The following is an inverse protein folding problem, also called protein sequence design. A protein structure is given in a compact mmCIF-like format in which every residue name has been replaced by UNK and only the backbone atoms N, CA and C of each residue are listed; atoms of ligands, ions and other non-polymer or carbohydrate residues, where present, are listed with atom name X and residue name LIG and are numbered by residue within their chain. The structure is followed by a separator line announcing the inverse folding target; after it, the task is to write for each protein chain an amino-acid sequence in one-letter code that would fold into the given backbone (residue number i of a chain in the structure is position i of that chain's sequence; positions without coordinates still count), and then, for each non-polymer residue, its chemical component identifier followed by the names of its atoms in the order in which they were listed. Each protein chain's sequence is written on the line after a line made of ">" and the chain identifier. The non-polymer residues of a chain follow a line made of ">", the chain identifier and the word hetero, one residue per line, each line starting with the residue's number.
data_IF_080066445863
#
_entry.id   IF_080066445863
#
_cell.length_a   1.000
_cell.length_b   1.000
_cell.length_c   1.000
_cell.angle_alpha   90.00
_cell.angle_beta   90.00
_cell.angle_gamma   90.00
#
_symmetry.space_group_name_H-M   'P 1'
#
loop_
_entity.id
_entity.type
_entity.pdbx_description
1 polymer ?
#
# COMPACT_ATOMS: atom_id res chain seq x y z
N UNK A 1 -6.72 -0.82 4.77
CA UNK A 1 -5.91 -1.23 3.88
C UNK A 1 -5.73 0.42 3.22
N UNK A 2 -6.90 0.62 2.77
CA UNK A 2 -6.85 1.69 1.27
C UNK A 2 -6.01 3.16 1.71
N UNK A 3 -6.22 3.62 2.81
CA UNK A 3 -5.69 4.96 3.04
C UNK A 3 -3.94 4.79 3.48
N UNK A 4 -3.46 3.34 3.68
CA UNK A 4 -2.20 2.75 3.52
C UNK A 4 -1.59 2.97 2.43
N UNK A 5 -2.58 2.40 1.29
CA UNK A 5 -2.06 2.06 0.37
C UNK A 5 -2.08 3.60 -0.71
N UNK A 6 -2.60 4.36 -0.48
CA UNK A 6 -2.71 5.79 -1.10
C UNK A 6 -1.48 6.56 -0.40
N UNK A 7 -1.09 6.54 1.07
CA UNK A 7 0.21 7.01 1.49
C UNK A 7 1.15 6.42 0.71
N UNK A 8 1.56 5.22 0.42
CA UNK A 8 2.50 3.88 -0.42
C UNK A 8 2.75 4.96 -1.88
N UNK A 9 1.71 4.93 -2.40
CA UNK A 9 1.53 5.40 -3.98
C UNK A 9 1.91 7.26 -4.06
N UNK A 10 1.34 8.50 -2.34
CA UNK A 10 2.14 9.46 -2.61
C UNK A 10 3.65 9.20 -2.21
N UNK A 11 4.15 8.50 -1.75
CA UNK A 11 5.31 8.41 -1.77
C UNK A 11 6.28 7.82 -2.49
N UNK A 12 5.37 7.05 -3.56
CA UNK A 12 6.47 6.89 -4.97
C UNK A 12 5.88 7.59 -5.85
N UNK A 13 5.02 8.82 -5.38
CA UNK A 13 4.51 9.48 -6.63
C UNK A 13 3.84 9.16 -7.46
N UNK A 14 3.03 7.99 -7.52
CA UNK A 14 2.18 7.63 -8.45
C UNK A 14 1.13 8.20 -8.20
N UNK A 15 0.38 8.46 -6.62
CA UNK A 15 -0.68 9.43 -6.33
C UNK A 15 -0.13 11.04 -6.07
N UNK A 16 -0.28 12.14 -6.97
CA UNK A 16 -0.61 13.63 -6.80
C UNK A 16 -1.40 14.22 -5.64
N UNK A 17 -2.45 13.47 -5.65
CA UNK A 17 -3.72 14.03 -4.63
C UNK A 17 -3.14 13.78 -3.11
N UNK A 18 -2.21 14.76 -2.08
CA UNK A 18 -2.20 14.31 -1.43
C UNK A 18 -3.07 14.35 -0.28
N UNK A 19 -4.52 14.49 0.37
CA UNK A 19 -5.64 14.52 0.30
C UNK A 19 -6.43 13.20 0.42
N UNK A 20 -6.66 12.49 1.43
CA UNK A 20 -6.68 10.53 0.88
C UNK A 20 -8.56 11.03 0.25
N UNK A 21 -9.29 11.54 0.97
CA UNK A 21 -10.46 11.76 1.06
C UNK A 21 -10.92 12.34 -1.20
N UNK A 22 -10.12 13.34 -0.91
CA UNK A 22 -9.76 13.85 -2.39
C UNK A 22 -9.74 12.79 -3.70
N UNK A 23 -8.62 12.05 -3.15
CA UNK A 23 -7.98 11.21 -3.80
C UNK A 23 -9.02 9.56 -4.30
N UNK A 24 -9.87 9.78 -3.22
CA UNK A 24 -10.82 8.50 -3.13
C UNK A 24 -11.94 8.83 -4.11
N UNK A 25 -12.85 10.18 -3.89
CA UNK A 25 -13.44 10.68 -4.95
C UNK A 25 -13.32 10.88 -6.58
N UNK A 26 -12.01 10.86 -6.42
CA UNK A 26 -11.74 11.04 -8.06
C UNK A 26 -11.38 9.29 -9.10
N UNK A 27 -12.04 8.57 -7.92
CA UNK A 27 -11.93 6.93 -8.46
C UNK A 27 -12.85 6.33 -9.90
N UNK A 28 -13.97 7.42 -9.34
CA UNK A 28 -15.04 7.15 -10.80
C UNK A 28 -14.45 7.69 -11.67
N UNK A 29 -14.28 8.88 -12.20
CA UNK A 29 -13.22 9.44 -13.07
C UNK A 29 -12.36 9.02 -13.93
N UNK A 30 -11.34 9.00 -12.62
CA UNK A 30 -10.28 7.82 -13.15
C UNK A 30 -10.36 6.61 -14.24
N UNK A 31 -11.63 5.68 -13.91
CA UNK A 31 -12.01 5.16 -14.75
C UNK A 31 -12.29 4.93 -16.19
N UNK A 32 -12.89 6.83 -16.66
CA UNK A 32 -13.47 7.25 -17.28
C UNK A 32 -12.03 7.75 -18.19
N UNK A 33 -10.57 7.89 -17.45
CA UNK A 33 -9.80 8.75 -18.29
C UNK A 33 -8.93 9.82 -17.56
N UNK A 34 -9.76 10.05 -16.79
CA UNK A 34 -9.54 12.33 -16.76
C UNK A 34 -9.42 12.08 -14.98
N UNK A 35 -8.29 13.04 -14.37
CA UNK A 35 -7.21 13.39 -14.47
C UNK A 35 -6.57 12.31 -14.11
N UNK A 36 -5.07 12.43 -14.52
CA UNK A 36 -3.92 10.56 -14.33
C UNK A 36 -2.90 11.64 -13.85
N UNK A 37 -2.74 11.26 -12.94
CA UNK A 37 -1.11 11.45 -12.50
C UNK A 37 0.26 11.70 -13.28
N UNK A 38 0.95 12.36 -13.19
CA UNK A 38 1.98 12.20 -14.55
C UNK A 38 3.07 10.86 -13.70
N UNK A 39 3.36 10.61 -13.56
CA UNK A 39 3.86 9.63 -13.10
C UNK A 39 2.99 8.09 -12.03
N UNK A 40 2.05 8.05 -12.78
CA UNK A 40 1.21 6.77 -12.65
C UNK A 40 1.44 5.58 -14.04
N UNK A 41 2.06 4.87 -13.42
CA UNK A 41 1.83 3.68 -14.55
C UNK A 41 0.74 2.73 -15.06
N UNK A 42 -0.26 2.94 -13.75
CA UNK A 42 -1.14 1.73 -14.00
C UNK A 42 -2.49 2.44 -13.04
N UNK A 43 -3.36 2.56 -13.71
CA UNK A 43 -5.00 3.18 -13.32
C UNK A 43 -4.93 2.55 -12.66
N UNK A 44 -5.27 1.33 -12.59
CA UNK A 44 -5.92 -0.43 -11.91
C UNK A 44 -5.21 0.10 -10.31
N UNK A 45 -3.97 0.60 -9.94
CA UNK A 45 -3.53 0.32 -8.92
C UNK A 45 -3.88 2.67 -8.41
N UNK A 46 -4.67 3.10 -8.62
CA UNK A 46 -5.43 4.30 -8.22
C UNK A 46 -6.70 4.00 -7.56
N UNK A 47 -7.27 2.82 -8.47
CA UNK A 47 -8.95 2.26 -7.80
C UNK A 47 -8.61 1.87 -6.22
N UNK A 48 -8.64 2.82 -5.29
CA UNK A 48 -8.36 2.07 -3.75
C UNK A 48 -9.46 0.87 -3.57
N UNK A 49 -10.48 1.40 -3.91
CA UNK A 49 -11.97 0.46 -3.67
C UNK A 49 -11.60 -1.19 -4.58
N UNK A 50 -10.92 -1.17 -5.76
CA UNK A 50 -10.64 -2.49 -6.38
C UNK A 50 -9.67 -3.26 -5.82
N UNK A 51 -8.55 -2.13 -5.69
CA UNK A 51 -7.27 -2.79 -4.89
C UNK A 51 -7.75 -3.12 -3.52
N UNK A 52 -8.14 -2.50 -2.68
CA UNK A 52 -8.79 -3.14 -1.30
C UNK A 52 -10.21 -4.37 -1.40
N UNK A 53 -10.45 -4.10 -1.79
CA UNK A 53 -11.38 -5.89 -1.79
C UNK A 53 -11.02 -7.19 -1.64
N UNK A 54 -10.19 -7.35 -0.63
CA UNK A 54 -9.85 -8.26 -0.12
C UNK A 54 -10.64 -9.49 -0.78
N UNK A 55 -12.15 -9.60 -0.01
CA UNK A 55 -12.95 -10.45 -0.32
C UNK A 55 -12.97 -10.96 -1.79
N UNK A 56 -13.28 -10.19 -2.77
CA UNK A 56 -13.08 -10.05 -4.11
C UNK A 56 -12.12 -10.39 -4.72
N UNK A 57 -11.42 -10.62 -3.97
CA UNK A 57 -9.78 -11.11 -4.49
C UNK A 57 -9.62 -12.47 -4.34
N UNK A 58 -9.53 -12.86 -2.74
CA UNK A 58 -9.42 -14.01 -2.32
C UNK A 58 -10.51 -14.91 -3.15
N UNK A 59 -11.61 -14.44 -3.28
CA UNK A 59 -12.93 -15.51 -4.23
C UNK A 59 -12.30 -15.37 -5.75
N UNK A 60 -11.44 -14.76 -6.48
CA UNK A 60 -11.21 -14.92 -7.64
C UNK A 60 -9.84 -16.13 -7.37
N UNK A 61 -9.24 -15.72 -7.08
CA UNK A 61 -7.91 -16.85 -6.08
C UNK A 61 -8.22 -18.32 -5.91
N UNK A 62 -9.81 -18.65 -5.24
CA UNK A 62 -10.31 -19.81 -5.18
C UNK A 62 -10.76 -20.67 -6.13
N UNK A 63 -11.10 -19.52 -6.98
CA UNK A 63 -11.46 -20.05 -8.61
C UNK A 63 -10.67 -20.80 -9.27
N UNK A 64 -9.44 -20.62 -9.34
CA UNK A 64 -8.09 -20.69 -10.14
C UNK A 64 -7.61 -22.31 -8.80
N UNK A 65 -7.41 -21.59 -6.80
CA UNK A 65 -6.31 -22.59 -6.51
C UNK A 65 -7.21 -23.00 -5.46
N UNK A 66 -7.13 -24.37 -5.19
CA UNK A 66 -7.98 -24.83 -4.26
C UNK A 66 -7.53 -24.18 -2.70
N UNK A 67 -8.21 -24.13 -2.00
CA UNK A 67 -7.97 -23.23 -0.91
C UNK A 67 -7.25 -23.95 0.12
N UNK A 68 -6.61 -25.34 0.32
CA UNK A 68 -5.75 -25.78 0.74
C UNK A 68 -4.29 -25.65 0.18
N UNK A 69 -4.39 -24.93 -0.58
CA UNK A 69 -2.79 -24.59 -1.41
C UNK A 69 -2.70 -22.76 -1.19
N UNK A 70 -3.55 -22.40 -0.23
CA UNK A 70 -3.13 -21.15 -0.11
C UNK A 70 -3.35 -21.10 1.84
N UNK A 71 -2.55 -20.86 2.22
CA UNK A 71 -2.22 -20.16 3.40
C UNK A 71 -3.02 -18.39 3.71
N UNK A 72 -3.69 -18.12 4.61
CA UNK A 72 -3.81 -16.33 4.72
C UNK A 72 -3.51 -16.39 6.24
N UNK A 73 -2.74 -15.22 6.31
CA UNK A 73 -1.93 -14.36 7.68
C UNK A 73 -3.03 -13.26 7.52
N UNK A 74 -3.61 -13.20 8.34
CA UNK A 74 -4.30 -11.77 8.86
C UNK A 74 -3.09 -11.20 9.71
N UNK A 75 -3.22 -9.71 8.92
CA UNK A 75 -1.85 -8.68 9.61
C UNK A 75 -1.81 -8.24 11.19
N UNK A 76 -3.84 -8.45 11.41
CA UNK A 76 -3.66 -8.38 13.20
C UNK A 76 -2.84 -10.08 13.64
N UNK A 77 -3.02 -11.02 13.15
CA UNK A 77 -2.61 -12.07 13.95
C UNK A 77 -1.10 -11.73 13.92
N UNK A 78 -0.53 -11.30 12.95
CA UNK A 78 1.28 -11.17 12.46
C UNK A 78 1.35 -10.15 13.62
N UNK A 79 0.86 -9.17 14.00
CA UNK A 79 1.29 -8.13 15.18
C UNK A 79 0.97 -8.61 16.59
N UNK A 80 -0.21 -9.13 16.60
CA UNK A 80 -0.81 -10.09 18.11
C UNK A 80 0.01 -11.18 18.72
N UNK A 81 0.43 -12.26 17.80
CA UNK A 81 1.26 -13.43 18.14
C UNK A 81 2.33 -13.36 16.56
N UNK A 82 2.91 -13.02 16.92
CA UNK A 82 4.31 -12.74 15.51
C UNK A 82 5.15 -14.18 15.63
N UNK A 83 5.43 -14.98 16.45
CA UNK A 83 5.70 -16.55 16.28
C UNK A 83 4.61 -17.37 15.92
N UNK A 84 3.53 -17.64 16.60
CA UNK A 84 3.00 -18.46 16.04
C UNK A 84 2.30 -18.21 14.81
N UNK A 85 2.41 -16.91 13.85
CA UNK A 85 2.04 -16.72 12.98
C UNK A 85 3.15 -16.78 11.82
N UNK A 86 4.24 -17.24 12.46
CA UNK A 86 5.52 -17.67 12.12
C UNK A 86 5.47 -19.11 11.54
N UNK A 87 5.50 -19.67 13.06
CA UNK A 87 5.17 -21.36 12.47
C UNK A 87 4.68 -21.47 12.08
N UNK A 88 3.02 -20.90 11.69
CA UNK A 88 1.83 -21.28 11.05
C UNK A 88 2.36 -21.41 9.02
N UNK A 89 3.32 -20.50 8.95
CA UNK A 89 3.48 -20.28 7.26
C UNK A 89 4.54 -21.76 7.50
N UNK A 90 5.87 -21.49 8.34
CA UNK A 90 6.36 -22.85 7.79
C UNK A 90 5.66 -23.89 8.26
N UNK A 91 4.83 -24.11 8.85
CA UNK A 91 3.74 -25.76 8.75
C UNK A 91 3.58 -25.92 7.51
N UNK A 92 2.77 -24.49 7.01
CA UNK A 92 1.83 -24.77 5.96
C UNK A 92 3.38 -25.17 4.83
N UNK A 93 4.33 -24.40 4.75
CA UNK A 93 5.42 -24.58 3.58
C UNK A 93 6.06 -25.65 4.01
N UNK A 94 5.59 -26.94 5.07
CA UNK A 94 6.61 -28.36 5.57
C UNK A 94 7.99 -28.32 5.48
N UNK A 95 8.27 -26.79 5.87
CA UNK A 95 9.49 -27.05 6.57
C UNK A 95 10.04 -26.72 8.43
N UNK A 96 11.01 -27.34 8.96
CA UNK A 96 11.17 -27.70 9.98
C UNK A 96 11.07 -25.75 10.61
N UNK A 97 10.37 -25.58 12.39
CA UNK A 97 10.92 -24.71 13.03
C UNK A 97 12.13 -24.67 13.13
N UNK A 98 13.40 -23.03 12.94
CA UNK A 98 14.23 -23.04 13.26
C UNK A 98 14.44 -22.42 14.06
N UNK A 99 13.63 -22.04 15.63
CA UNK A 99 13.17 -21.41 16.71
C UNK A 99 13.73 -19.94 16.41
N UNK A 100 13.11 -19.23 15.93
CA UNK A 100 13.12 -17.77 15.91
C UNK A 100 12.43 -17.25 16.83
N UNK A 101 13.37 -16.69 17.71
CA UNK A 101 12.15 -15.76 18.55
C UNK A 101 12.17 -14.49 18.71
N UNK A 102 12.91 -13.60 17.83
CA UNK A 102 13.32 -11.92 17.29
C UNK A 102 12.25 -11.55 16.15
N UNK A 103 11.73 -10.94 16.73
CA UNK A 103 10.70 -10.27 15.46
C UNK A 103 10.08 -8.87 15.75
N UNK A 104 11.61 -7.50 15.23
CA UNK A 104 11.22 -6.76 15.41
C UNK A 104 10.62 -5.95 14.49
N UNK A 105 9.70 -4.94 14.72
CA UNK A 105 8.93 -3.99 13.71
C UNK A 105 9.46 -3.44 12.93
N UNK A 106 9.74 -4.00 11.87
CA UNK A 106 10.80 -3.39 11.00
C UNK A 106 9.54 -2.46 9.58
N UNK A 107 10.48 -1.36 8.63
CA UNK A 107 9.36 -0.85 7.79
C UNK A 107 8.38 -0.21 8.87
N UNK A 108 8.73 1.25 9.60
CA UNK A 108 7.78 2.11 9.99
C UNK A 108 7.07 3.24 8.86
N UNK A 109 5.97 3.49 8.88
CA UNK A 109 5.77 4.25 7.71
C UNK A 109 6.46 5.34 7.39
N UNK A 110 6.78 6.28 6.55
CA UNK A 110 7.51 7.12 5.80
C UNK A 110 6.79 7.82 5.03
N UNK A 111 7.25 9.13 5.16
CA UNK A 111 6.51 10.09 3.93
C UNK A 111 7.70 11.11 3.96
N UNK A 112 8.05 11.81 2.56
CA UNK A 112 8.32 12.78 2.21
C UNK A 112 8.55 13.95 2.74
N UNK A 113 9.22 14.44 3.20
CA UNK A 113 9.28 15.81 3.79
C UNK A 113 9.06 16.97 2.85
N UNK A 114 9.40 16.87 1.62
CA UNK A 114 9.53 18.26 0.54
C UNK A 114 9.10 17.21 -0.66
N UNK A 115 7.71 17.01 -0.91
CA UNK A 115 7.30 16.14 -2.21
C UNK A 115 7.53 17.07 -3.38
N UNK A 116 7.67 18.03 -3.95
CA UNK A 116 8.63 18.56 -5.08
C UNK A 116 10.19 18.50 -5.30
N UNK A 117 10.56 17.91 -4.36
CA UNK A 117 12.10 18.46 -4.16
C UNK A 117 12.78 17.22 -5.53
N UNK A 118 11.76 15.91 -5.41
CA UNK A 118 12.50 15.14 -6.77
C UNK A 118 11.83 15.52 -8.14
N UNK A 119 10.88 16.60 -8.26
CA UNK A 119 10.58 16.77 -9.29
C UNK A 119 11.83 18.12 -10.31
N UNK A 120 12.25 18.86 -9.27
CA UNK A 120 13.36 19.71 -9.19
C UNK A 120 14.70 19.70 -9.44
N UNK A 121 15.14 18.03 -9.25
CA UNK A 121 16.26 17.20 -9.42
C UNK A 121 16.34 16.88 -10.33
N UNK A 122 15.05 15.84 -10.82
CA UNK A 122 14.78 15.49 -11.99
C UNK A 122 14.99 16.74 -13.12
N UNK A 123 14.07 17.91 -13.12
CA UNK A 123 14.76 18.87 -14.10
C UNK A 123 15.37 19.16 -14.34
N UNK A 124 16.72 19.61 -13.38
CA UNK A 124 18.02 19.97 -12.92
C UNK A 124 18.80 19.31 -14.03
N UNK A 125 18.75 18.03 -13.20
CA UNK A 125 19.13 17.07 -13.84
C UNK A 125 19.19 16.61 -15.32
N UNK A 126 17.84 16.73 -15.97
CA UNK A 126 17.54 17.06 -16.99
C UNK A 126 18.03 18.22 -18.03
N UNK A 127 18.15 19.44 -17.74
CA UNK A 127 18.44 20.81 -18.27
C UNK A 127 19.70 20.62 -18.48
N UNK A 128 20.77 19.73 -17.18
CA UNK A 128 21.99 19.40 -16.90
C UNK A 128 22.28 18.59 -18.25
N UNK A 129 22.11 17.48 -18.68
CA UNK A 129 22.15 16.14 -19.36
C UNK A 129 21.62 17.14 -20.92
N UNK A 130 21.04 18.21 -20.93
CA UNK A 130 20.81 18.38 -22.34
C UNK A 130 21.79 19.62 -22.76
N UNK A 131 22.05 20.11 -21.91
CA UNK A 131 23.46 21.07 -21.46
C UNK A 131 25.04 20.27 -22.02
N UNK A 132 24.96 18.99 -21.28
CA UNK A 132 26.27 19.03 -21.44
C UNK A 132 26.69 17.86 -22.09
N UNK A 133 25.40 17.18 -23.10
CA UNK A 133 25.92 15.98 -23.33
C UNK A 133 25.86 14.47 -22.54
N UNK A 134 26.37 14.48 -21.35
CA UNK A 134 26.88 13.87 -20.33
C UNK A 134 25.98 13.47 -19.41
N UNK A 135 25.29 11.51 -19.32
CA UNK A 135 24.67 11.33 -18.13
C UNK A 135 25.86 10.66 -17.39
N UNK A 136 26.04 12.06 -16.43
CA UNK A 136 27.21 11.97 -15.30
C UNK A 136 25.88 11.49 -14.17
N UNK A 137 26.94 9.92 -13.56
CA UNK A 137 25.77 9.60 -12.47
C UNK A 137 25.88 10.27 -11.31
N UNK A 138 24.89 11.75 -11.09
CA UNK A 138 24.70 12.37 -10.02
C UNK A 138 23.70 11.14 -9.15
N UNK A 139 23.49 9.86 -9.50
CA UNK A 139 22.62 8.83 -9.10
C UNK A 139 22.74 8.57 -7.47
N UNK A 140 24.04 8.78 -6.57
CA UNK A 140 24.37 8.38 -5.53
C UNK A 140 23.80 9.72 -4.59
N UNK A 141 24.39 10.93 -5.15
CA UNK A 141 23.94 12.33 -4.93
C UNK A 141 22.68 12.57 -4.49
N UNK A 142 21.89 11.98 -6.01
CA UNK A 142 19.94 12.07 -5.35
C UNK A 142 19.51 11.54 -4.05
N UNK A 143 20.35 10.05 -3.95
CA UNK A 143 19.79 9.13 -3.42
C UNK A 143 20.19 9.26 -2.04
N UNK A 144 21.88 10.25 -1.72
CA UNK A 144 21.19 10.81 -0.41
C UNK A 144 20.34 11.56 -0.16
N UNK A 145 19.90 12.73 -0.92
CA UNK A 145 19.40 13.36 -0.61
C UNK A 145 18.10 13.52 -0.71
N UNK A 146 17.56 12.01 -1.65
CA UNK A 146 16.48 11.50 -1.47
C UNK A 146 15.92 10.71 0.28
N UNK A 147 17.09 10.16 0.35
CA UNK A 147 17.14 9.42 1.74
C UNK A 147 16.97 10.36 2.99
N UNK A 148 17.79 11.86 2.79
CA UNK A 148 17.47 12.62 4.58
C UNK A 148 16.10 13.59 3.77
N UNK A 149 14.97 13.35 2.79
CA UNK A 149 14.33 13.93 2.77
C UNK A 149 12.74 12.88 3.42
N UNK A 150 13.36 11.67 3.79
CA UNK A 150 12.37 10.92 4.49
C UNK A 150 11.99 10.98 5.99
N UNK A 151 10.70 11.32 6.23
CA UNK A 151 10.77 11.46 7.66
C UNK A 151 9.57 10.27 8.02
N UNK A 152 10.03 9.61 8.76
CA UNK A 152 9.29 8.98 9.72
C UNK A 152 8.12 9.60 10.55
N UNK A 153 6.44 9.56 10.08
CA UNK A 153 5.66 10.66 10.31
C UNK A 153 4.43 9.52 10.37
N UNK A 154 3.97 9.59 11.40
CA UNK A 154 2.61 9.35 11.99
C UNK A 154 1.93 9.51 11.26
N UNK A 155 1.24 8.79 10.16
CA UNK A 155 -0.24 9.44 9.29
C UNK A 155 -1.31 10.00 10.19
N UNK A 156 -2.08 10.92 9.93
CA UNK A 156 -2.66 11.29 10.15
C UNK A 156 -4.00 11.12 10.30
N UNK A 157 -4.74 10.69 11.58
CA UNK A 157 -6.04 10.07 11.52
C UNK A 157 -7.04 10.47 10.69
N UNK A 158 -7.90 9.35 10.09
CA UNK A 158 -8.83 9.57 9.22
C UNK A 158 -9.79 10.10 9.39
N UNK A 159 -10.71 11.22 9.17
CA UNK A 159 -11.86 12.11 9.31
C UNK A 159 -12.84 11.41 9.54
N UNK A 160 -13.82 11.05 10.53
CA UNK A 160 -14.87 10.33 11.42
C UNK A 160 -15.98 10.47 9.95
N UNK A 161 -16.09 10.94 8.96
CA UNK A 161 -17.36 10.91 7.26
C UNK A 161 -16.03 10.07 6.85
N UNK A 162 -15.24 10.60 6.51
CA UNK A 162 -14.19 9.19 5.96
C UNK A 162 -13.86 7.91 6.06
N UNK A 163 -13.79 8.07 7.71
CA UNK A 163 -13.88 6.67 8.13
C UNK A 163 -15.30 5.66 7.79
N UNK A 164 -16.08 6.33 7.82
CA UNK A 164 -18.11 5.84 7.78
C UNK A 164 -17.66 5.50 6.76
N UNK A 165 -17.20 6.50 5.42
CA UNK A 165 -17.23 5.96 4.02
C UNK A 165 -16.17 4.77 3.68
N UNK A 166 -15.34 4.66 4.04
CA UNK A 166 -14.32 3.62 3.81
C UNK A 166 -15.43 2.51 5.07
N UNK A 167 -15.77 2.45 5.82
CA UNK A 167 -16.94 0.88 6.46
C UNK A 167 -17.72 0.39 5.37
N UNK A 168 -18.67 1.61 5.12
CA UNK A 168 -19.95 1.24 3.90
C UNK A 168 -19.44 0.69 2.88
N UNK A 169 -18.26 1.22 2.01
CA UNK A 169 -17.92 1.24 1.05
C UNK A 169 -17.68 -0.51 1.00
N UNK A 170 -16.80 -1.30 2.28
CA UNK A 170 -15.90 -2.26 1.93
C UNK A 170 -17.10 -3.48 3.07
N UNK A 171 -18.11 -3.12 3.57
CA UNK A 171 -19.05 -3.71 4.51
C UNK A 171 -19.15 -5.37 3.23
N UNK A 172 -19.49 -5.37 2.37
CA UNK A 172 -20.28 -6.71 1.77
C UNK A 172 -18.94 -7.09 1.84
N UNK A 173 -17.68 -6.97 0.85
CA UNK A 173 -16.48 -7.61 0.59
C UNK A 173 -15.96 -7.56 2.42
N UNK A 174 -16.43 -7.10 3.33
CA UNK A 174 -15.61 -7.68 4.82
C UNK A 174 -16.47 -8.96 4.39
N UNK A 175 -18.39 -8.91 4.61
CA UNK A 175 -18.94 -9.97 5.04
C UNK A 175 -18.13 -10.88 4.31
N UNK A 176 -18.28 -11.18 2.63
CA UNK A 176 -17.39 -11.88 1.86
C UNK A 176 -16.26 -12.67 1.98
N UNK A 177 -15.35 -11.46 2.74
CA UNK A 177 -14.44 -12.28 3.10
C UNK A 177 -14.63 -12.88 4.33
N UNK A 178 -15.04 -13.07 5.52
CA UNK A 178 -15.31 -13.66 6.13
C UNK A 178 -16.04 -14.80 6.39
N UNK A 179 -16.90 -14.92 5.34
CA UNK A 179 -17.25 -16.25 5.11
C UNK A 179 -16.11 -16.94 4.03
N UNK A 180 -15.45 -16.52 3.49
CA UNK A 180 -14.24 -16.83 2.71
C UNK A 180 -13.39 -17.87 3.37
N UNK A 181 -12.85 -17.27 5.03
CA UNK A 181 -11.98 -17.25 5.86
C UNK A 181 -12.37 -18.03 7.20
N UNK A 182 -13.91 -18.25 7.23
CA UNK A 182 -14.72 -18.61 8.40
C UNK A 182 -14.14 -18.34 9.89
N UNK A 183 -14.26 -16.58 9.54
CA UNK A 183 -13.50 -15.62 10.69
C UNK A 183 -14.35 -14.64 10.63
N UNK A 184 -14.82 -14.41 12.09
CA UNK A 184 -15.45 -12.75 12.10
C UNK A 184 -14.22 -12.16 12.02
N UNK A 185 -15.06 -11.29 11.21
CA UNK A 185 -14.14 -9.66 10.82
C UNK A 185 -15.06 -8.66 11.10
N UNK A 186 -16.08 -8.63 11.68
CA UNK A 186 -17.49 -7.59 12.07
C UNK A 186 -15.80 -6.60 13.31
N UNK A 187 -15.36 -6.57 13.83
CA UNK A 187 -14.20 -5.48 14.30
C UNK A 187 -13.86 -4.17 13.06
N UNK A 188 -13.43 -5.09 11.71
CA UNK A 188 -13.04 -4.30 11.12
C UNK A 188 -14.25 -2.93 10.31
N UNK A 189 -15.32 -3.28 10.34
CA UNK A 189 -16.07 -2.39 10.32
C UNK A 189 -16.69 -1.27 11.40
N UNK A 190 -16.18 -1.90 12.47
CA UNK A 190 -16.31 -1.09 14.37
C UNK A 190 -15.44 0.70 14.01
#
# INVERSE_FOLDING_TARGET
>A
MAYSWHNQLCFNRMESVQDFASAWSLQSQRKLGKPMPKYCREIKMLQYGDVCCLGAQLQRLYQLVPPERVHLVLFDDLLENPKLTYQSVLNFLGVADDGKQDFPHLNPAKTQHVFWLRDVIDLLTRLKNKLTGKKIGLERIVGLVMEKNKKIKQRPPLSPKMRQTLIEYFADDVQLLETLIKRDLSHWLK
#
